data_IF_923077471182
#
_entry.id   IF_923077471182
#
_cell.length_a   1.000
_cell.length_b   1.000
_cell.length_c   1.000
_cell.angle_alpha   90.00
_cell.angle_beta   90.00
_cell.angle_gamma   90.00
#
_symmetry.space_group_name_H-M   'P 1'
#
loop_
_entity.id
_entity.type
_entity.pdbx_description
1 polymer ?
#
# COMPACT_ATOMS: atom_id res chain seq x y z
N UNK A 1 -23.96 5.12 -12.82
CA UNK A 1 -23.60 3.64 -11.92
C UNK A 1 -22.84 3.33 -13.21
N UNK A 2 -21.18 2.79 -13.72
CA UNK A 2 -20.84 1.96 -14.21
C UNK A 2 -21.40 0.60 -13.62
N UNK A 3 -21.64 0.26 -14.44
CA UNK A 3 -21.93 -1.49 -14.63
C UNK A 3 -20.15 -2.27 -15.13
N UNK A 4 -19.81 -2.97 -13.64
CA UNK A 4 -18.34 -3.19 -13.93
C UNK A 4 -18.87 -4.83 -13.73
N UNK A 5 -17.69 -5.61 -14.98
CA UNK A 5 -17.86 -7.06 -14.86
C UNK A 5 -17.66 -7.92 -13.69
N UNK A 6 -18.27 -8.83 -13.20
CA UNK A 6 -17.78 -9.71 -12.08
C UNK A 6 -16.54 -9.94 -12.14
N UNK A 7 -15.69 -10.39 -13.09
CA UNK A 7 -14.50 -10.75 -13.22
C UNK A 7 -13.40 -10.03 -13.07
N UNK A 8 -13.87 -8.69 -12.78
CA UNK A 8 -12.37 -7.54 -12.24
C UNK A 8 -12.88 -7.87 -10.51
N UNK A 9 -13.56 -8.19 -9.57
CA UNK A 9 -14.03 -8.70 -8.46
C UNK A 9 -13.19 -9.41 -7.93
N UNK A 10 -13.01 -10.95 -9.04
CA UNK A 10 -12.07 -11.96 -9.04
C UNK A 10 -10.86 -12.15 -9.08
N UNK A 11 -10.35 -10.70 -9.70
CA UNK A 11 -8.85 -10.39 -10.39
C UNK A 11 -8.35 -9.37 -10.64
N UNK A 12 -7.60 -8.45 -9.58
CA UNK A 12 -7.46 -6.84 -9.12
C UNK A 12 -5.97 -6.95 -10.63
N UNK A 13 -5.26 -8.23 -10.67
CA UNK A 13 -4.06 -8.13 -11.58
C UNK A 13 -4.02 -8.95 -12.87
N UNK A 14 -4.94 -7.96 -13.42
CA UNK A 14 -5.05 -8.12 -14.80
C UNK A 14 -4.79 -10.03 -15.30
N UNK A 15 -5.19 -10.99 -14.89
CA UNK A 15 -5.15 -12.26 -14.89
C UNK A 15 -3.49 -12.73 -14.64
N UNK A 16 -3.01 -11.91 -13.83
CA UNK A 16 -1.95 -12.40 -12.79
C UNK A 16 -2.55 -12.93 -11.75
N UNK A 17 -1.66 -14.04 -10.84
CA UNK A 17 -2.17 -14.50 -10.10
C UNK A 17 -2.15 -13.76 -8.81
N UNK A 18 -3.23 -13.66 -8.16
CA UNK A 18 -3.45 -12.89 -6.49
C UNK A 18 -2.89 -14.13 -5.75
N UNK A 19 -1.78 -13.79 -4.73
CA UNK A 19 -0.93 -14.65 -3.98
C UNK A 19 -1.50 -13.90 -2.66
N UNK A 20 -2.20 -12.95 -2.40
CA UNK A 20 -2.02 -12.26 -0.98
C UNK A 20 -3.58 -10.96 -1.38
N UNK A 21 -4.06 -11.27 -0.41
CA UNK A 21 -5.52 -9.88 -0.29
C UNK A 21 -5.55 -9.68 1.50
N UNK A 22 -6.02 -8.17 1.57
CA UNK A 22 -6.09 -7.93 2.81
C UNK A 22 -7.18 -8.97 3.84
N UNK A 23 -8.51 -9.18 3.18
CA UNK A 23 -9.32 -9.54 3.40
C UNK A 23 -9.15 -11.45 3.89
N UNK A 24 -7.96 -12.02 3.20
CA UNK A 24 -7.96 -13.55 3.85
C UNK A 24 -6.45 -14.07 3.14
N UNK A 25 -5.96 -12.68 3.39
CA UNK A 25 -3.88 -13.00 3.80
C UNK A 25 -3.44 -13.80 2.15
N UNK A 26 -2.52 -14.49 2.65
CA UNK A 26 -1.71 -15.33 1.84
C UNK A 26 -2.44 -16.60 1.39
N UNK A 27 -2.73 -16.95 0.55
CA UNK A 27 -3.36 -18.18 -0.29
C UNK A 27 -2.90 -19.48 0.19
N UNK A 28 -3.34 -20.53 0.62
CA UNK A 28 -2.85 -21.84 1.29
C UNK A 28 -2.16 -22.63 0.32
N UNK A 29 -0.89 -23.20 0.55
CA UNK A 29 -0.14 -23.93 -0.55
C UNK A 29 1.08 -23.01 -1.02
N UNK A 30 0.89 -21.85 -1.06
CA UNK A 30 1.88 -21.16 -1.61
C UNK A 30 3.14 -21.20 -1.09
N UNK A 31 4.18 -20.56 -1.39
CA UNK A 31 5.45 -20.66 -1.08
C UNK A 31 5.88 -19.38 -0.52
N UNK A 32 5.78 -19.54 0.84
CA UNK A 32 6.01 -17.98 1.28
C UNK A 32 7.26 -17.64 1.46
N UNK A 33 7.32 -16.42 0.29
CA UNK A 33 8.40 -15.85 -0.09
C UNK A 33 9.53 -14.83 1.00
N UNK A 34 10.65 -15.44 0.71
CA UNK A 34 11.24 -14.22 2.00
C UNK A 34 12.12 -13.39 0.98
N UNK A 35 12.52 -12.01 1.41
CA UNK A 35 13.09 -11.41 0.96
C UNK A 35 14.50 -11.68 0.01
N UNK A 36 14.60 -11.69 -0.94
CA UNK A 36 15.48 -12.11 -1.96
C UNK A 36 15.90 -11.88 -3.01
N UNK A 37 16.86 -11.64 -4.22
CA UNK A 37 17.07 -11.38 -5.23
C UNK A 37 16.39 -11.74 -6.10
N UNK A 38 15.81 -13.19 -5.92
CA UNK A 38 15.16 -14.11 -7.11
C UNK A 38 13.30 -14.53 -6.49
N UNK A 39 13.16 -13.89 -5.24
CA UNK A 39 11.98 -13.33 -4.79
C UNK A 39 11.04 -12.46 -4.63
N UNK A 40 10.46 -12.79 -5.63
CA UNK A 40 8.99 -11.70 -6.43
C UNK A 40 8.13 -11.22 -4.66
N UNK A 41 7.97 -10.24 -4.64
CA UNK A 41 6.92 -9.76 -3.30
C UNK A 41 5.44 -10.18 -3.70
N UNK A 42 4.64 -9.72 -2.64
CA UNK A 42 5.04 -9.41 -1.24
C UNK A 42 5.21 -10.89 -0.59
N UNK A 43 6.39 -10.52 0.50
CA UNK A 43 7.32 -11.60 1.29
C UNK A 43 6.35 -11.81 2.80
N UNK A 44 6.73 -12.97 3.35
CA UNK A 44 6.12 -13.51 4.00
C UNK A 44 7.31 -13.49 5.00
N UNK A 45 7.14 -13.52 6.41
CA UNK A 45 7.99 -14.34 7.60
C UNK A 45 7.37 -15.21 8.05
N UNK A 46 7.99 -16.89 8.01
CA UNK A 46 7.32 -18.28 8.82
C UNK A 46 7.72 -17.83 10.28
N UNK A 47 8.68 -17.56 10.71
CA UNK A 47 9.04 -17.58 12.18
C UNK A 47 9.27 -16.23 12.94
N UNK A 48 8.25 -16.59 14.25
CA UNK A 48 7.85 -15.69 14.85
C UNK A 48 9.04 -15.61 15.91
N UNK A 49 10.41 -16.40 15.74
CA UNK A 49 11.47 -16.41 16.80
C UNK A 49 11.88 -14.75 17.11
N UNK A 50 12.11 -14.84 18.18
CA UNK A 50 13.15 -13.84 18.21
C UNK A 50 14.30 -13.19 17.34
N UNK A 51 14.78 -14.23 16.60
CA UNK A 51 16.06 -14.63 15.78
C UNK A 51 15.10 -13.83 14.13
N UNK A 52 14.24 -13.62 13.36
CA UNK A 52 14.14 -13.47 12.13
C UNK A 52 14.24 -11.71 12.15
N UNK A 53 14.93 -10.96 11.58
CA UNK A 53 14.84 -9.64 11.70
C UNK A 53 15.16 -9.54 10.13
N UNK A 54 14.99 -8.53 9.51
CA UNK A 54 15.24 -7.82 7.72
C UNK A 54 16.47 -7.06 7.97
N UNK A 55 17.64 -7.23 7.74
CA UNK A 55 18.40 -6.25 7.03
C UNK A 55 18.82 -5.14 6.38
N UNK A 56 18.52 -4.63 6.47
CA UNK A 56 18.69 -3.35 5.04
C UNK A 56 20.01 -2.22 5.19
N UNK A 57 20.91 -2.79 4.29
CA UNK A 57 22.06 -2.11 4.13
C UNK A 57 21.92 -0.76 3.12
N UNK A 58 21.59 0.47 3.61
CA UNK A 58 21.47 1.82 2.77
C UNK A 58 22.79 2.20 2.48
N UNK A 59 22.93 3.01 1.52
CA UNK A 59 24.00 3.48 0.84
C UNK A 59 23.63 4.67 -0.01
N UNK A 60 24.26 5.83 0.88
CA UNK A 60 23.54 7.34 -0.20
C UNK A 60 24.53 8.25 -0.16
N UNK A 61 25.36 8.90 -1.41
CA UNK A 61 26.35 10.11 -1.20
C UNK A 61 25.48 11.45 -0.35
N UNK A 62 26.00 11.40 0.31
CA UNK A 62 25.51 12.38 1.07
C UNK A 62 25.72 13.77 0.65
N UNK A 63 26.90 13.46 -0.30
CA UNK A 63 27.69 14.89 -0.97
C UNK A 63 26.61 15.75 -2.31
N UNK A 64 26.03 14.61 -2.61
CA UNK A 64 24.99 15.25 -3.26
C UNK A 64 23.65 16.03 -3.05
N UNK A 65 23.52 16.21 -1.73
CA UNK A 65 22.48 16.67 -1.34
C UNK A 65 22.12 17.92 -1.38
N UNK A 66 21.36 18.41 -1.97
CA UNK A 66 21.10 20.25 -2.12
C UNK A 66 21.08 21.18 -0.95
N UNK A 67 21.57 21.91 -0.84
CA UNK A 67 21.90 22.28 1.06
C UNK A 67 20.47 23.24 0.59
N UNK A 68 19.62 23.63 -0.29
CA UNK A 68 18.09 24.20 0.05
C UNK A 68 17.11 23.46 0.50
N UNK A 69 17.63 22.04 0.21
CA UNK A 69 16.19 21.21 0.68
C UNK A 69 16.25 20.94 1.97
N UNK A 70 14.63 20.99 2.78
CA UNK A 70 14.70 20.48 3.91
C UNK A 70 14.54 19.01 3.57
N UNK A 71 14.22 18.34 4.83
CA UNK A 71 14.49 16.88 5.36
C UNK A 71 15.59 16.32 5.66
N UNK A 72 17.20 16.87 5.64
CA UNK A 72 17.90 16.04 6.14
C UNK A 72 18.55 14.77 5.25
N UNK A 73 20.27 14.88 5.73
CA UNK A 73 20.67 14.14 5.09
C UNK A 73 20.85 12.44 5.34
N UNK A 74 19.72 11.81 4.99
CA UNK A 74 19.23 10.21 5.43
C UNK A 74 18.65 9.71 4.52
N UNK A 75 17.95 8.71 5.04
CA UNK A 75 16.99 7.72 4.84
C UNK A 75 15.30 7.99 5.97
N UNK A 76 14.70 8.49 4.80
CA UNK A 76 13.18 8.31 5.62
C UNK A 76 12.53 7.19 4.38
N UNK A 77 11.65 6.45 5.50
CA UNK A 77 10.96 5.23 5.50
C UNK A 77 9.29 5.42 5.85
N UNK A 78 8.47 4.72 5.38
CA UNK A 78 7.65 4.60 6.40
C UNK A 78 7.13 3.14 6.78
N UNK A 79 6.56 2.64 7.39
CA UNK A 79 5.18 1.42 8.41
C UNK A 79 4.12 1.67 8.08
N UNK A 80 3.39 0.76 6.91
CA UNK A 80 2.53 0.65 6.69
C UNK A 80 1.68 -0.33 5.74
N UNK A 81 0.31 -0.71 5.49
CA UNK A 81 -0.16 -1.48 5.05
C UNK A 81 0.41 -1.99 3.96
N UNK A 82 0.83 -3.12 3.36
CA UNK A 82 1.32 -3.40 1.68
C UNK A 82 0.00 -3.37 0.80
N UNK A 83 -1.07 -3.00 1.01
CA UNK A 83 -2.25 -2.89 0.55
C UNK A 83 -2.30 -0.94 -0.10
N UNK A 84 -1.89 -0.59 1.20
CA UNK A 84 -1.82 0.79 1.00
C UNK A 84 -0.34 1.67 0.74
N UNK A 85 -0.33 2.37 0.07
CA UNK A 85 0.19 3.71 -0.17
C UNK A 85 1.21 4.40 0.95
N UNK A 86 2.20 4.66 1.03
CA UNK A 86 2.49 5.38 2.78
C UNK A 86 1.93 7.00 2.25
N UNK A 87 1.34 7.90 3.40
CA UNK A 87 1.20 8.69 3.73
C UNK A 87 1.56 9.22 4.70
N UNK A 88 1.29 10.47 5.08
CA UNK A 88 1.45 11.42 6.11
C UNK A 88 0.83 11.03 7.76
N UNK A 89 -0.13 10.17 7.52
CA UNK A 89 -0.78 9.90 8.85
C UNK A 89 -0.07 8.01 9.43
N UNK A 90 0.47 7.36 8.35
CA UNK A 90 1.32 6.26 8.54
C UNK A 90 2.90 6.43 9.06
N UNK A 91 3.09 5.60 10.30
CA UNK A 91 4.51 6.08 11.09
C UNK A 91 5.78 6.40 10.41
N UNK A 92 6.09 7.33 10.21
CA UNK A 92 7.49 8.12 9.48
C UNK A 92 8.86 7.55 10.46
N UNK A 93 9.87 7.14 9.84
CA UNK A 93 11.13 6.75 10.54
C UNK A 93 12.06 7.78 9.42
N UNK A 94 13.29 7.65 10.20
CA UNK A 94 14.02 8.69 9.55
C UNK A 94 15.89 7.61 10.47
N UNK A 95 16.76 7.94 8.96
CA UNK A 95 18.14 7.41 9.97
C UNK A 95 19.14 7.78 8.90
N UNK A 96 20.07 8.24 9.77
CA UNK A 96 21.49 8.95 9.12
C UNK A 96 22.14 8.09 8.79
N UNK A 97 22.88 8.36 8.05
CA UNK A 97 24.33 7.49 7.29
C UNK A 97 25.62 7.08 8.67
N UNK A 98 25.47 6.00 8.60
CA UNK A 98 26.56 6.02 9.85
C UNK A 98 25.32 5.00 11.20
N UNK A 99 24.52 5.80 11.17
CA UNK A 99 23.80 4.79 12.61
C UNK A 99 23.17 3.80 12.10
N UNK A 100 22.44 2.61 12.79
CA UNK A 100 21.49 2.20 12.56
C UNK A 100 20.48 2.37 13.63
N UNK A 101 19.34 1.79 12.68
CA UNK A 101 17.84 1.97 13.40
C UNK A 101 16.98 0.52 13.58
N UNK A 102 16.68 0.08 14.64
CA UNK A 102 16.28 -0.66 14.94
C UNK A 102 14.75 -0.70 15.46
N UNK A 103 14.11 -1.77 14.08
CA UNK A 103 12.53 -1.31 14.44
C UNK A 103 11.71 -2.67 14.91
N UNK A 104 11.10 -2.99 15.56
CA UNK A 104 10.10 -3.60 16.76
C UNK A 104 8.54 -3.62 15.82
N UNK A 105 8.39 -4.31 14.98
CA UNK A 105 7.10 -4.52 14.37
C UNK A 105 5.77 -4.81 15.33
N UNK A 106 4.65 -4.59 15.39
CA UNK A 106 4.18 -5.48 15.98
C UNK A 106 2.53 -5.06 15.61
N UNK A 107 2.18 -5.69 14.61
CA UNK A 107 0.63 -5.54 13.48
C UNK A 107 -0.28 -6.31 14.70
N UNK A 108 -1.38 -5.01 14.31
CA UNK A 108 -2.44 -5.23 14.92
C UNK A 108 -3.29 -5.85 13.61
N UNK A 109 -3.97 -6.45 13.82
CA UNK A 109 -5.12 -6.66 11.83
C UNK A 109 -6.08 -6.92 13.07
N UNK A 110 -7.47 -6.64 12.73
CA UNK A 110 -8.81 -6.20 12.34
C UNK A 110 -9.64 -6.90 11.13
N UNK A 111 -10.16 -8.26 11.73
CA UNK A 111 -11.29 -8.72 10.60
C UNK A 111 -12.66 -8.34 10.79
N UNK A 112 -13.74 -8.90 10.05
CA UNK A 112 -14.85 -8.65 10.14
C UNK A 112 -15.04 -9.93 10.59
N UNK A 113 -16.14 -10.14 11.10
CA UNK A 113 -16.63 -11.65 11.46
C UNK A 113 -18.00 -12.11 10.01
N UNK A 114 -18.04 -13.65 10.22
CA UNK A 114 -17.84 -14.48 8.91
C UNK A 114 -19.53 -13.69 8.65
N UNK A 115 -19.93 -13.59 9.89
CA UNK A 115 -21.61 -13.26 9.65
C UNK A 115 -22.19 -11.76 9.26
N UNK A 116 -21.30 -10.69 9.78
CA UNK A 116 -21.39 -9.41 8.67
C UNK A 116 -20.64 -9.41 7.53
N UNK A 117 -20.09 -10.28 7.12
CA UNK A 117 -19.57 -10.09 5.60
C UNK A 117 -20.62 -9.96 4.91
N UNK A 118 -22.34 -10.88 5.12
CA UNK A 118 -22.99 -10.71 4.19
C UNK A 118 -23.63 -9.46 4.47
N UNK A 119 -23.85 -8.79 5.42
CA UNK A 119 -24.29 -7.44 5.92
C UNK A 119 -23.86 -6.15 4.73
N UNK A 120 -25.35 -5.46 3.88
CA UNK A 120 -24.85 -4.80 2.98
C UNK A 120 -23.99 -3.25 3.79
N UNK A 121 -22.86 -2.68 2.75
CA UNK A 121 -21.84 -1.71 3.00
C UNK A 121 -22.67 -0.84 4.46
N UNK A 122 -23.70 0.10 3.40
CA UNK A 122 -25.07 0.69 4.45
C UNK A 122 -24.74 0.37 6.21
N UNK A 123 -24.97 -1.28 6.58
CA UNK A 123 -25.08 -1.34 7.88
C UNK A 123 -23.61 -1.79 8.38
N UNK A 124 -22.67 -2.08 7.67
CA UNK A 124 -21.24 -2.24 8.37
C UNK A 124 -20.66 -0.96 8.25
N UNK A 125 -21.26 -0.17 7.77
CA UNK A 125 -19.87 1.26 7.35
C UNK A 125 -18.61 1.50 6.77
N UNK A 126 -18.54 0.11 6.05
CA UNK A 126 -17.20 0.25 5.71
C UNK A 126 -17.82 -0.87 4.06
N UNK A 127 -16.74 -1.37 3.29
CA UNK A 127 -16.72 -1.91 1.94
C UNK A 127 -16.04 -2.86 1.91
N UNK A 128 -16.73 -4.08 1.76
CA UNK A 128 -15.05 -5.28 1.57
C UNK A 128 -14.91 -4.61 -0.10
N UNK A 129 -13.37 -5.88 -0.61
CA UNK A 129 -13.05 -5.64 -2.03
C UNK A 129 -13.92 -6.13 -2.83
N UNK A 130 -15.11 -7.01 -2.27
CA UNK A 130 -16.07 -7.35 -3.76
C UNK A 130 -17.29 -6.27 -4.29
N UNK A 131 -16.96 -5.24 -3.04
CA UNK A 131 -18.05 -4.72 -2.65
C UNK A 131 -17.37 -3.25 -3.61
N UNK A 132 -16.22 -2.70 -3.30
CA UNK A 132 -16.16 -1.63 -4.27
C UNK A 132 -14.60 -1.39 -5.01
N UNK A 133 -14.88 -1.06 -5.91
CA UNK A 133 -13.48 -1.29 -6.91
C UNK A 133 -13.20 0.48 -6.72
N UNK A 134 -11.57 0.46 -6.78
CA UNK A 134 -11.19 1.74 -6.42
C UNK A 134 -10.58 1.84 -8.12
N UNK A 135 -10.54 3.41 -8.63
CA UNK A 135 -10.10 3.24 -9.89
C UNK A 135 -8.64 3.60 -10.27
N UNK A 136 -7.73 4.03 -8.95
CA UNK A 136 -6.29 3.81 -8.88
C UNK A 136 -5.59 2.85 -8.65
N UNK A 137 -6.32 2.10 -7.44
CA UNK A 137 -5.20 1.43 -6.50
C UNK A 137 -6.44 -0.51 -6.99
N UNK A 138 -5.51 -0.87 -6.70
CA UNK A 138 -6.21 -2.72 -6.84
C UNK A 138 -6.70 -3.03 -5.82
N UNK A 139 -6.62 -2.39 -4.54
CA UNK A 139 -6.88 -3.16 -3.25
C UNK A 139 -7.83 -1.58 -2.39
N UNK A 140 -9.00 -2.07 -2.11
CA UNK A 140 -10.16 -1.04 -1.32
C UNK A 140 -9.52 -0.74 -0.04
N UNK A 141 -8.95 -0.10 0.27
CA UNK A 141 -8.80 0.48 1.85
C UNK A 141 -9.31 1.95 2.31
N UNK A 142 -9.52 2.22 3.80
CA UNK A 142 -10.33 3.69 3.86
C UNK A 142 -8.98 4.57 2.86
N UNK A 143 -7.42 4.28 3.42
CA UNK A 143 -6.99 5.92 2.80
C UNK A 143 -6.78 5.45 1.57
N UNK A 144 -6.46 4.49 0.50
CA UNK A 144 -6.88 4.26 -1.08
C UNK A 144 -8.21 4.83 -1.42
N UNK A 145 -9.18 4.60 -0.85
CA UNK A 145 -10.16 5.37 -0.89
C UNK A 145 -10.81 7.00 -0.60
N UNK A 146 -10.07 7.40 0.48
CA UNK A 146 -9.67 9.00 0.85
C UNK A 146 -9.25 9.69 -0.14
N UNK A 147 -8.33 8.78 -0.87
CA UNK A 147 -7.05 9.58 -2.05
C UNK A 147 -7.89 10.04 -3.22
N UNK A 148 -8.42 8.51 -3.60
CA UNK A 148 -9.39 8.76 -4.84
C UNK A 148 -10.64 9.59 -4.79
N UNK A 149 -11.06 10.05 -3.71
CA UNK A 149 -11.87 10.78 -3.76
C UNK A 149 -11.06 12.29 -3.48
N UNK A 150 -10.59 12.52 -2.77
CA UNK A 150 -10.02 13.87 -2.58
C UNK A 150 -9.57 14.15 -4.28
N UNK A 151 -8.66 13.30 -4.85
CA UNK A 151 -8.09 13.55 -6.06
C UNK A 151 -9.37 13.96 -7.25
N UNK A 152 -10.64 13.16 -7.45
CA UNK A 152 -11.93 13.23 -8.06
C UNK A 152 -12.20 14.73 -7.80
N UNK A 153 -12.48 15.03 -6.06
CA UNK A 153 -12.59 16.30 -5.93
C UNK A 153 -11.58 17.57 -6.34
N UNK A 154 -10.91 17.40 -6.77
CA UNK A 154 -9.31 18.71 -6.71
C UNK A 154 -9.58 18.54 -8.40
N UNK A 155 -9.73 17.50 -8.79
CA UNK A 155 -9.81 16.96 -10.73
C UNK A 155 -11.19 18.36 -11.32
N UNK A 156 -12.19 18.10 -10.64
CA UNK A 156 -13.40 18.59 -10.59
C UNK A 156 -13.90 20.16 -10.43
N UNK A 157 -12.72 20.32 -9.06
CA UNK A 157 -12.73 22.18 -8.81
C UNK A 157 -11.86 22.74 -9.62
N UNK A 158 -10.58 22.03 -9.98
CA UNK A 158 -9.54 22.50 -9.92
C UNK A 158 -8.35 22.41 -11.33
N UNK A 159 -9.48 21.17 -12.17
CA UNK A 159 -8.62 21.29 -13.26
C UNK A 159 -7.58 20.10 -13.60
N UNK A 160 -6.82 20.27 -12.41
CA UNK A 160 -5.29 19.22 -11.99
C UNK A 160 -5.96 18.22 -11.10
N UNK A 161 -4.64 17.21 -10.88
CA UNK A 161 -4.40 16.18 -10.31
C UNK A 161 -3.29 15.57 -9.54
N UNK A 162 -3.23 15.40 -8.82
CA UNK A 162 -1.59 15.51 -8.16
C UNK A 162 -1.08 14.35 -9.05
N UNK A 163 0.40 13.99 -9.31
CA UNK A 163 0.86 13.68 -10.30
C UNK A 163 0.94 12.38 -9.55
N UNK A 164 1.58 11.87 -8.87
CA UNK A 164 1.70 10.74 -8.20
C UNK A 164 0.33 9.97 -8.39
N UNK A 165 -0.54 9.91 -8.32
CA UNK A 165 -1.95 9.52 -8.39
C UNK A 165 -2.41 8.89 -9.95
N UNK A 166 -1.65 9.56 -10.79
CA UNK A 166 -2.36 9.06 -12.34
C UNK A 166 -1.18 8.14 -12.93
N UNK A 167 -1.18 6.76 -12.95
CA UNK A 167 -0.26 5.64 -13.41
C UNK A 167 -1.33 4.80 -14.59
N UNK A 168 -2.82 5.18 -14.58
CA UNK A 168 -3.66 4.96 -15.29
C UNK A 168 -4.59 5.56 -16.15
N UNK A 169 -4.45 7.01 -15.92
CA UNK A 169 -5.29 7.98 -16.94
C UNK A 169 -4.09 9.27 -17.66
N UNK A 170 -4.41 8.79 -18.89
CA UNK A 170 -3.55 9.63 -19.76
C UNK A 170 -4.63 11.21 -19.60
N UNK A 171 -4.18 11.93 -18.73
CA UNK A 171 -4.39 13.39 -19.09
C UNK A 171 -3.15 14.38 -19.09
N UNK A 172 -3.12 15.05 -20.09
CA UNK A 172 -1.74 15.87 -20.42
C UNK A 172 -1.24 16.50 -19.04
N UNK A 173 0.10 16.07 -19.02
CA UNK A 173 1.18 16.36 -17.28
C UNK A 173 0.99 18.45 -17.95
N UNK A 174 0.28 19.12 -17.21
CA UNK A 174 0.63 20.58 -16.78
C UNK A 174 1.17 20.81 -15.92
N UNK A 175 2.59 21.75 -15.73
CA UNK A 175 4.15 22.16 -15.40
C UNK A 175 4.83 20.96 -14.54
#
# INVERSE_FOLDING_TARGET
IRHYDSDFFENPFNGREVVWTMEDGYKEGRKRSRPSPDGSPPWSSTDTSLSTYYLFLLKVPTQLFDPICSGGKGFHGFLHNPAEIPTASHTAFYVKPGNQLNLQIKPKVFTIEEQLKSWGPEFKMCFMQSERQLKFFKFYTRINCEIECESNFTQQKCGCAVVSWLEESRTPTFL
#
